data_IF_393269079661
#
_entry.id   IF_393269079661
#
_cell.length_a   1.000
_cell.length_b   1.000
_cell.length_c   1.000
_cell.angle_alpha   90.00
_cell.angle_beta   90.00
_cell.angle_gamma   90.00
#
_symmetry.space_group_name_H-M   'P 1'
#
loop_
_entity.id
_entity.type
_entity.pdbx_description
1 polymer ?
#
# COMPACT_ATOMS: atom_id res chain seq x y z
N UNK A 1 -26.24 -25.32 59.00
CA UNK A 1 -25.35 -25.91 58.11
C UNK A 1 -25.00 -25.87 56.39
N UNK A 2 -26.04 -25.17 55.79
CA UNK A 2 -26.04 -24.73 54.49
C UNK A 2 -24.92 -24.14 53.87
N UNK A 3 -24.60 -23.01 55.16
CA UNK A 3 -23.48 -21.70 54.64
C UNK A 3 -22.32 -22.27 54.54
N UNK A 4 -21.91 -23.10 55.43
CA UNK A 4 -20.07 -23.79 55.14
C UNK A 4 -20.28 -24.53 53.91
N UNK A 5 -21.22 -25.12 53.72
CA UNK A 5 -21.13 -26.03 52.31
C UNK A 5 -21.53 -24.93 51.12
N UNK A 6 -21.99 -24.18 51.20
CA UNK A 6 -21.71 -22.84 49.83
C UNK A 6 -20.37 -22.18 50.32
N UNK A 7 -19.42 -21.90 51.43
CA UNK A 7 -18.48 -21.81 50.76
C UNK A 7 -17.55 -22.47 50.71
N UNK A 8 -17.40 -23.85 51.02
CA UNK A 8 -16.92 -24.92 50.83
C UNK A 8 -17.03 -25.08 49.11
N UNK A 9 -17.60 -24.85 48.48
CA UNK A 9 -17.96 -25.16 46.89
C UNK A 9 -17.83 -23.37 46.27
N UNK A 10 -17.79 -22.82 46.85
CA UNK A 10 -17.63 -21.82 46.36
C UNK A 10 -15.82 -20.94 46.42
N UNK A 11 -15.13 -21.83 47.38
CA UNK A 11 -13.81 -22.22 47.37
C UNK A 11 -13.01 -22.99 46.64
N UNK A 12 -13.60 -23.99 46.26
CA UNK A 12 -13.67 -25.22 45.20
C UNK A 12 -13.97 -24.49 43.56
N UNK A 13 -14.55 -23.72 43.26
CA UNK A 13 -15.28 -22.98 41.95
C UNK A 13 -13.94 -21.69 41.82
N UNK A 14 -13.61 -21.38 42.98
CA UNK A 14 -12.64 -20.21 42.67
C UNK A 14 -11.17 -20.70 42.34
N UNK A 15 -10.82 -21.87 42.85
CA UNK A 15 -9.76 -23.04 42.66
C UNK A 15 -9.92 -23.34 41.46
N UNK A 16 -10.42 -23.88 40.83
CA UNK A 16 -10.61 -23.78 39.50
C UNK A 16 -10.49 -22.93 38.49
N UNK A 17 -11.16 -21.83 38.60
CA UNK A 17 -11.09 -20.37 37.79
C UNK A 17 -9.39 -19.76 37.53
N UNK A 18 -9.03 -20.04 38.88
CA UNK A 18 -7.41 -19.96 39.07
C UNK A 18 -6.74 -20.94 38.60
N UNK A 19 -6.98 -22.24 38.17
CA UNK A 19 -6.33 -23.29 37.75
C UNK A 19 -6.59 -22.50 36.35
N UNK A 20 -7.94 -22.54 35.66
CA UNK A 20 -7.93 -22.41 34.10
C UNK A 20 -7.47 -21.01 33.66
N UNK A 21 -7.75 -20.04 34.41
CA UNK A 21 -6.91 -18.76 34.28
C UNK A 21 -4.93 -18.70 33.82
N UNK A 22 -4.57 -19.59 35.15
CA UNK A 22 -3.06 -20.23 34.43
C UNK A 22 -2.54 -20.94 33.66
N UNK A 23 -3.37 -21.64 32.72
CA UNK A 23 -3.56 -22.67 31.95
C UNK A 23 -3.38 -21.58 30.57
N UNK A 24 -4.41 -20.35 30.83
CA UNK A 24 -4.30 -19.60 30.00
C UNK A 24 -3.46 -18.55 29.60
N UNK A 25 -2.74 -17.96 30.66
CA UNK A 25 -1.90 -17.41 30.42
C UNK A 25 -0.49 -17.42 29.58
N UNK A 26 0.06 -18.85 29.50
CA UNK A 26 0.96 -19.19 28.64
C UNK A 26 0.52 -19.18 26.64
N UNK A 27 -0.49 -19.58 26.73
CA UNK A 27 -1.21 -19.82 25.36
C UNK A 27 -1.41 -18.08 24.77
N UNK A 28 -1.65 -17.41 25.63
CA UNK A 28 -1.94 -15.59 25.57
C UNK A 28 -0.65 -14.82 25.15
N UNK A 29 0.69 -15.76 26.31
CA UNK A 29 2.02 -15.10 25.95
C UNK A 29 2.52 -15.27 24.33
N UNK A 30 2.30 -17.11 24.00
CA UNK A 30 2.55 -17.15 22.87
C UNK A 30 1.41 -16.37 21.67
N UNK A 31 0.68 -16.52 22.17
CA UNK A 31 -0.11 -15.52 20.91
C UNK A 31 0.66 -14.19 20.90
N UNK A 32 0.76 -13.42 21.71
CA UNK A 32 1.44 -11.74 21.97
C UNK A 32 2.53 -12.26 20.66
N UNK A 33 3.31 -13.01 21.01
CA UNK A 33 4.78 -13.39 20.75
C UNK A 33 4.43 -13.33 18.95
N UNK A 34 3.61 -14.75 18.78
CA UNK A 34 3.53 -14.83 17.42
C UNK A 34 3.03 -13.27 16.44
N UNK A 35 2.27 -13.04 17.34
CA UNK A 35 2.14 -11.26 16.38
C UNK A 35 2.91 -10.35 16.21
N UNK A 36 3.60 -10.38 17.06
CA UNK A 36 4.87 -9.46 17.60
C UNK A 36 5.96 -10.09 16.31
N UNK A 37 5.76 -11.30 16.23
CA UNK A 37 6.83 -11.59 14.97
C UNK A 37 6.70 -11.59 13.72
N UNK A 38 4.98 -11.45 13.36
CA UNK A 38 4.35 -11.01 12.33
C UNK A 38 4.79 -9.91 12.11
N UNK A 39 4.22 -9.03 13.23
CA UNK A 39 4.53 -7.35 12.80
C UNK A 39 6.23 -7.19 12.61
N UNK A 40 7.17 -7.52 12.88
CA UNK A 40 8.54 -7.39 12.72
C UNK A 40 8.83 -7.57 11.06
N UNK A 41 8.29 -8.88 10.88
CA UNK A 41 8.50 -9.54 9.54
C UNK A 41 7.40 -8.66 8.28
N UNK A 42 6.30 -8.07 8.83
CA UNK A 42 5.73 -7.41 7.67
C UNK A 42 5.87 -5.62 7.43
N UNK A 43 6.79 -5.59 8.57
CA UNK A 43 7.66 -4.31 8.54
C UNK A 43 9.07 -4.25 7.71
N UNK A 44 9.57 -5.42 7.80
CA UNK A 44 10.83 -5.67 6.74
C UNK A 44 10.66 -6.06 5.41
N UNK A 45 8.97 -6.53 5.10
CA UNK A 45 9.03 -6.85 3.99
C UNK A 45 8.18 -5.19 3.11
N UNK A 46 8.28 -4.28 3.60
CA UNK A 46 7.84 -2.84 3.09
C UNK A 46 5.85 -3.17 3.28
N UNK A 47 5.58 -3.87 3.54
CA UNK A 47 4.36 -3.43 3.86
C UNK A 47 3.87 -2.09 4.63
N UNK A 48 2.89 -0.96 4.10
CA UNK A 48 2.83 0.23 4.51
C UNK A 48 2.14 -0.02 5.68
N UNK A 49 2.22 0.63 6.60
CA UNK A 49 1.73 0.58 8.13
C UNK A 49 0.00 0.82 8.05
N UNK A 50 -0.67 1.39 7.41
CA UNK A 50 -2.16 1.45 6.83
C UNK A 50 -2.75 0.22 6.50
N UNK A 51 -1.77 -0.69 6.01
CA UNK A 51 -2.22 -1.94 5.42
C UNK A 51 -2.20 -3.10 7.27
N UNK A 52 -1.28 -2.56 7.67
CA UNK A 52 -1.01 -3.34 9.39
C UNK A 52 -1.84 -2.84 9.91
N UNK A 53 -2.52 -1.97 10.21
CA UNK A 53 -3.61 -1.17 10.77
C UNK A 53 -5.26 -1.48 10.63
N UNK A 54 -5.35 -2.19 9.61
CA UNK A 54 -6.25 -2.48 8.47
C UNK A 54 -6.26 -4.32 9.76
N UNK A 55 -5.26 -4.78 9.06
CA UNK A 55 -5.36 -6.01 9.90
C UNK A 55 -5.54 -6.08 11.11
N UNK A 56 -4.79 -5.41 11.89
CA UNK A 56 -4.94 -5.37 13.30
C UNK A 56 -6.05 -5.00 13.83
N UNK A 57 -7.40 -4.37 12.90
CA UNK A 57 -8.61 -3.98 13.38
C UNK A 57 -8.34 -2.91 14.58
N UNK A 58 -7.12 -2.24 14.45
CA UNK A 58 -7.15 -0.62 14.34
C UNK A 58 -8.06 0.39 14.06
N UNK A 59 -9.28 0.03 13.36
CA UNK A 59 -10.35 1.02 12.85
C UNK A 59 -10.48 1.35 14.12
N UNK A 60 -10.44 3.50 14.85
CA UNK A 60 -11.06 3.37 15.33
C UNK A 60 -12.94 3.61 14.78
N UNK A 61 -13.45 3.32 16.14
CA UNK A 61 -14.70 3.49 15.74
C UNK A 61 -15.28 4.47 15.66
N UNK A 62 -16.81 4.68 14.70
CA UNK A 62 -16.95 4.66 13.11
C UNK A 62 -17.50 6.72 13.43
N UNK A 63 -16.50 7.57 12.63
CA UNK A 63 -17.55 8.66 12.31
C UNK A 63 -16.37 9.16 10.85
N UNK A 64 -16.79 7.99 9.84
CA UNK A 64 -16.86 9.06 8.39
C UNK A 64 -16.96 7.84 7.75
N UNK A 65 -18.64 7.87 7.13
CA UNK A 65 -19.43 7.26 5.93
C UNK A 65 -19.24 7.51 4.47
N UNK A 66 -17.76 7.61 4.46
CA UNK A 66 -17.16 7.76 3.05
C UNK A 66 -15.92 7.16 2.62
N UNK A 67 -15.74 6.06 3.53
CA UNK A 67 -14.59 5.00 3.48
C UNK A 67 -14.88 4.02 2.30
N UNK A 68 -15.94 3.61 1.58
CA UNK A 68 -16.33 2.40 1.06
C UNK A 68 -16.55 2.78 -0.82
N UNK A 69 -15.46 3.98 -0.62
CA UNK A 69 -14.89 4.01 -2.43
C UNK A 69 -13.57 4.65 -2.18
N UNK A 70 -12.64 3.91 -1.74
CA UNK A 70 -11.82 3.67 -2.75
C UNK A 70 -10.81 2.38 -2.61
N UNK A 71 -10.85 1.63 -3.89
CA UNK A 71 -9.96 0.35 -4.02
C UNK A 71 -8.69 0.80 -4.58
N UNK A 72 -7.86 1.40 -3.63
CA UNK A 72 -6.64 2.27 -3.85
C UNK A 72 -5.94 1.51 -3.81
N UNK A 73 -5.77 -0.37 -3.57
CA UNK A 73 -5.22 -1.47 -3.57
C UNK A 73 -4.32 -1.56 -5.48
N UNK A 74 -5.16 -1.20 -6.39
CA UNK A 74 -5.18 -0.82 -7.81
C UNK A 74 -4.50 -0.26 -8.89
N UNK A 75 -3.89 0.88 -7.90
CA UNK A 75 -3.18 2.04 -8.69
C UNK A 75 -1.70 1.95 -9.09
N UNK A 76 -1.69 1.82 -10.28
CA UNK A 76 -0.50 1.00 -11.16
C UNK A 76 1.00 2.12 -10.54
N UNK A 77 0.73 2.95 -10.20
CA UNK A 77 1.77 4.19 -9.64
C UNK A 77 2.74 3.83 -8.40
N UNK A 78 2.30 2.53 -7.27
CA UNK A 78 2.82 1.76 -6.39
C UNK A 78 3.60 1.20 -6.34
N UNK A 79 4.27 0.66 -7.47
CA UNK A 79 5.08 -0.19 -8.08
C UNK A 79 6.38 0.65 -8.73
N UNK A 80 8.00 0.41 -8.42
CA UNK A 80 8.42 1.67 -9.69
C UNK A 80 8.20 0.35 -10.89
N UNK A 81 7.92 -0.60 -10.63
CA UNK A 81 8.44 -1.73 -12.46
C UNK A 81 7.44 -1.40 -12.93
N UNK A 82 6.37 -0.52 -12.57
CA UNK A 82 4.50 -0.15 -13.44
C UNK A 82 4.40 1.19 -14.49
N UNK A 83 5.93 2.13 -14.07
CA UNK A 83 6.09 3.23 -14.63
C UNK A 83 7.15 3.80 -14.87
N UNK A 84 8.70 2.90 -14.08
CA UNK A 84 10.09 3.05 -14.66
C UNK A 84 10.25 1.93 -15.94
N UNK A 85 10.54 2.33 -16.79
CA UNK A 85 11.33 0.99 -17.90
C UNK A 85 12.86 1.32 -18.53
N UNK A 86 13.70 2.50 -17.50
CA UNK A 86 15.09 2.11 -17.53
C UNK A 86 15.51 2.93 -18.85
N UNK A 87 16.95 2.41 -19.29
CA UNK A 87 17.41 2.88 -20.29
C UNK A 87 16.70 2.72 -22.06
N UNK A 88 15.44 3.24 -22.38
CA UNK A 88 14.87 3.04 -23.21
C UNK A 88 14.62 4.07 -24.44
N UNK A 89 14.95 3.95 -25.61
CA UNK A 89 14.99 5.34 -26.51
C UNK A 89 13.56 5.73 -26.83
N UNK A 90 13.40 6.88 -27.12
CA UNK A 90 12.43 7.42 -27.55
C UNK A 90 10.80 7.11 -28.43
N UNK A 91 11.67 5.87 -29.35
CA UNK A 91 10.80 5.38 -30.28
C UNK A 91 10.25 3.97 -29.66
N UNK A 92 10.95 3.54 -28.97
CA UNK A 92 10.60 1.84 -28.20
C UNK A 92 9.36 2.45 -27.41
N UNK A 93 9.89 4.01 -26.81
CA UNK A 93 8.74 4.43 -25.16
C UNK A 93 7.24 5.00 -26.36
N UNK A 94 7.25 5.22 -26.70
CA UNK A 94 6.08 5.97 -27.93
C UNK A 94 5.40 4.59 -28.44
N UNK A 95 5.81 3.38 -29.26
CA UNK A 95 5.99 1.85 -29.30
C UNK A 95 5.12 1.32 -27.93
N UNK A 96 5.44 1.67 -27.22
CA UNK A 96 5.08 1.06 -25.46
C UNK A 96 3.55 1.90 -24.94
N UNK A 97 3.83 3.26 -25.54
CA UNK A 97 2.48 3.68 -25.23
C UNK A 97 1.25 3.59 -26.68
N UNK A 98 2.06 3.17 -27.45
CA UNK A 98 0.55 3.22 -28.84
C UNK A 98 -0.42 1.86 -27.92
N UNK A 99 -1.71 2.32 -28.16
CA UNK A 99 -2.73 1.58 -28.02
C UNK A 99 -2.76 1.18 -26.44
N UNK A 100 -2.46 2.01 -25.77
CA UNK A 100 -2.73 2.23 -24.27
C UNK A 100 -3.98 3.59 -23.90
N UNK A 101 -4.35 2.94 -22.74
CA UNK A 101 -5.12 4.67 -22.81
C UNK A 101 -4.57 6.00 -22.66
N UNK A 102 -5.29 6.98 -22.60
CA UNK A 102 -5.01 8.53 -22.42
C UNK A 102 -4.76 8.53 -21.05
N UNK A 103 -3.76 9.08 -21.20
CA UNK A 103 -2.57 9.42 -19.67
C UNK A 103 -1.71 8.58 -19.14
N UNK A 104 -1.65 7.37 -20.34
CA UNK A 104 -0.89 6.43 -19.74
C UNK A 104 0.46 7.35 -19.32
N UNK A 105 1.34 6.91 -18.35
CA UNK A 105 2.75 7.65 -18.50
C UNK A 105 3.89 6.80 -18.15
N UNK A 106 5.31 6.75 -18.66
CA UNK A 106 6.16 5.94 -18.25
C UNK A 106 7.36 7.33 -18.47
N UNK A 107 8.39 6.90 -17.30
CA UNK A 107 9.41 7.34 -17.11
C UNK A 107 10.70 6.82 -17.88
N UNK A 108 11.60 7.21 -17.82
CA UNK A 108 13.23 6.54 -19.20
C UNK A 108 14.11 7.04 -19.10
N UNK A 109 15.37 6.61 -18.49
CA UNK A 109 16.51 7.60 -18.65
C UNK A 109 17.11 7.99 -19.97
N UNK A 110 17.42 9.34 -19.58
CA UNK A 110 17.99 10.31 -20.99
C UNK A 110 18.95 9.51 -21.16
N UNK A 111 19.08 10.50 -22.55
CA UNK A 111 21.00 10.03 -23.22
C UNK A 111 21.61 11.00 -22.56
N UNK A 112 21.31 12.06 -21.43
CA UNK A 112 22.00 12.72 -20.97
C UNK A 112 22.11 11.73 -19.24
N UNK A 113 23.54 11.77 -18.78
CA UNK A 113 23.94 11.00 -17.97
C UNK A 113 23.34 11.53 -16.36
N UNK A 114 22.34 10.71 -16.05
CA UNK A 114 21.57 11.29 -14.59
C UNK A 114 20.23 12.01 -14.53
N UNK A 115 19.75 12.19 -15.96
CA UNK A 115 18.19 12.54 -15.99
C UNK A 115 17.23 11.84 -16.70
N UNK A 116 15.94 12.05 -16.29
CA UNK A 116 14.95 11.33 -16.52
C UNK A 116 14.10 12.00 -17.61
N UNK A 117 13.23 10.91 -18.04
CA UNK A 117 12.28 11.87 -19.17
C UNK A 117 10.95 11.07 -18.81
N UNK A 118 9.81 12.21 -18.54
CA UNK A 118 8.62 11.45 -19.02
C UNK A 118 7.55 11.32 -20.36
N UNK A 119 7.26 10.24 -20.49
CA UNK A 119 6.74 10.06 -22.12
C UNK A 119 5.30 9.80 -21.70
N UNK A 120 4.26 10.57 -22.07
CA UNK A 120 3.20 10.43 -21.60
C UNK A 120 2.04 10.15 -22.81
N UNK A 121 1.32 9.58 -22.80
CA UNK A 121 0.22 9.06 -24.09
C UNK A 121 -0.98 10.61 -23.59
N UNK A 122 -1.15 11.37 -24.71
CA UNK A 122 -2.10 12.48 -24.66
C UNK A 122 -3.00 11.94 -26.21
N UNK A 123 -4.19 11.82 -25.99
CA UNK A 123 -5.27 12.29 -27.18
C UNK A 123 -5.31 13.53 -27.49
N UNK A 124 -4.74 13.63 -28.45
CA UNK A 124 -4.65 14.95 -29.94
C UNK A 124 -6.81 15.42 -29.59
N UNK A 125 -6.81 16.86 -28.50
CA UNK A 125 -8.28 17.31 -28.62
C UNK A 125 -8.45 17.75 -30.16
N UNK A 126 -9.57 17.03 -30.40
CA UNK A 126 -9.91 17.46 -31.99
C UNK A 126 -10.02 18.93 -32.76
N UNK A 127 -9.78 19.92 -31.89
CA UNK A 127 -10.41 21.53 -32.12
C UNK A 127 -9.16 22.02 -31.92
N UNK A 128 -8.22 22.17 -32.35
CA UNK A 128 -7.85 23.16 -33.40
C UNK A 128 -5.89 22.53 -34.26
N UNK A 129 -5.85 23.37 -35.39
CA UNK A 129 -5.72 23.08 -36.74
C UNK A 129 -4.35 23.14 -36.26
N UNK A 130 -3.10 22.11 -35.66
CA UNK A 130 -2.11 22.61 -36.27
C UNK A 130 -1.16 20.77 -36.19
N UNK A 131 -0.38 20.78 -37.40
CA UNK A 131 0.06 19.55 -37.85
C UNK A 131 1.37 19.17 -36.62
N UNK A 132 1.44 17.95 -36.35
CA UNK A 132 2.33 16.54 -35.52
C UNK A 132 1.64 16.97 -34.23
N UNK A 133 1.05 15.83 -33.68
CA UNK A 133 1.15 15.01 -32.78
C UNK A 133 2.06 14.82 -32.47
N UNK A 134 2.90 15.67 -31.88
CA UNK A 134 4.21 14.81 -30.98
C UNK A 134 3.70 14.35 -29.42
N UNK A 135 4.35 13.75 -28.54
CA UNK A 135 4.49 13.84 -27.59
C UNK A 135 5.18 14.82 -26.75
N UNK A 136 4.83 15.71 -26.10
CA UNK A 136 5.49 16.72 -25.52
C UNK A 136 6.75 16.12 -24.45
N UNK A 137 7.72 15.47 -24.58
CA UNK A 137 8.77 15.26 -23.86
C UNK A 137 8.85 16.01 -22.46
N UNK A 138 9.04 16.03 -21.67
CA UNK A 138 9.66 16.78 -20.46
C UNK A 138 10.24 16.14 -19.44
N UNK A 139 11.18 16.90 -19.70
CA UNK A 139 12.95 16.51 -18.62
C UNK A 139 12.62 16.60 -17.18
N UNK A 140 12.74 15.65 -16.22
CA UNK A 140 12.89 15.86 -14.53
C UNK A 140 14.02 15.95 -14.49
N UNK A 141 14.75 17.23 -13.57
CA UNK A 141 15.72 17.41 -13.31
C UNK A 141 15.92 16.97 -12.19
N UNK A 142 14.70 17.13 -11.23
CA UNK A 142 14.44 16.77 -9.45
C UNK A 142 13.32 16.41 -9.37
N UNK A 143 12.52 16.06 -8.49
CA UNK A 143 11.39 15.57 -8.53
C UNK A 143 10.22 16.52 -8.56
N UNK A 144 10.55 17.28 -8.21
CA UNK A 144 9.37 18.65 -8.00
C UNK A 144 9.57 19.83 -9.27
N UNK A 145 10.08 19.64 -10.21
CA UNK A 145 10.54 20.66 -11.60
C UNK A 145 10.43 19.97 -12.71
N UNK A 146 9.64 19.72 -13.48
CA UNK A 146 8.99 19.67 -14.62
C UNK A 146 9.50 21.11 -15.76
N UNK A 147 10.49 20.36 -16.45
CA UNK A 147 10.64 21.53 -18.05
C UNK A 147 10.43 21.08 -19.07
N UNK A 148 9.72 22.22 -19.67
CA UNK A 148 9.38 21.78 -21.21
C UNK A 148 10.69 22.14 -22.24
N UNK A 149 10.85 21.02 -22.60
CA UNK A 149 11.39 21.14 -24.07
C UNK A 149 11.35 21.17 -25.62
#
# INVERSE_FOLDING_TARGET
MNLEQELQKQALDNREVDKYMNSLKPVLMQLHKIRDQYLVWLTQKSARQKKINKWLGITHEPEDQYELMEDEDDCPHHEECTWYVGKVNRTQAEEMLNGKQDGTFLIRESSQRGCCVCSVLVAAVPNTVSSTARPLAWVLQSPTTCTIL
#
